data_IF_174943259723
#
_entry.id   IF_174943259723
#
_cell.length_a   1.000
_cell.length_b   1.000
_cell.length_c   1.000
_cell.angle_alpha   90.00
_cell.angle_beta   90.00
_cell.angle_gamma   90.00
#
_symmetry.space_group_name_H-M   'P 1'
#
loop_
_entity.id
_entity.type
_entity.pdbx_description
1 polymer ?
#
# COMPACT_ATOMS: atom_id res chain seq x y z
N UNK A 1 -20.82 7.79 -27.13
CA UNK A 1 -20.75 9.11 -26.57
C UNK A 1 -21.09 9.02 -25.12
N UNK A 2 -19.85 9.02 -24.12
CA UNK A 2 -20.05 8.64 -23.06
C UNK A 2 -19.95 10.19 -22.33
N UNK A 3 -20.74 10.32 -21.70
CA UNK A 3 -20.97 11.49 -21.02
C UNK A 3 -19.52 11.93 -20.07
N UNK A 4 -18.97 12.84 -19.94
CA UNK A 4 -18.15 13.02 -19.27
C UNK A 4 -18.63 13.60 -17.77
N UNK A 5 -19.36 12.49 -16.93
CA UNK A 5 -19.76 13.13 -15.62
C UNK A 5 -18.32 13.45 -14.82
N UNK A 6 -18.62 14.62 -14.66
CA UNK A 6 -17.27 15.26 -13.41
C UNK A 6 -17.06 14.51 -12.04
N UNK A 7 -16.21 13.31 -11.89
CA UNK A 7 -15.91 12.55 -11.15
C UNK A 7 -15.17 13.67 -10.04
N UNK A 8 -15.71 14.11 -9.05
CA UNK A 8 -15.28 15.01 -7.69
C UNK A 8 -14.06 13.73 -6.80
N UNK A 9 -13.25 13.80 -6.72
CA UNK A 9 -12.41 12.58 -5.66
C UNK A 9 -11.76 13.31 -5.03
N UNK A 10 -12.00 12.69 -3.69
CA UNK A 10 -11.46 13.20 -2.27
C UNK A 10 -10.56 12.21 -1.78
N UNK A 11 -9.34 12.36 -1.23
CA UNK A 11 -8.75 11.44 -0.10
C UNK A 11 -8.65 11.63 0.89
N UNK A 12 -8.77 10.91 2.26
CA UNK A 12 -8.33 11.23 3.95
C UNK A 12 -7.94 10.22 4.12
N UNK A 13 -7.21 10.07 5.50
CA UNK A 13 -6.90 9.12 5.99
C UNK A 13 -7.76 9.97 7.58
N UNK A 14 -8.67 8.50 7.45
CA UNK A 14 -9.84 8.71 8.66
C UNK A 14 -8.93 8.00 9.63
N UNK A 15 -7.48 7.86 9.78
CA UNK A 15 -7.09 7.50 11.60
C UNK A 15 -6.58 8.53 12.11
N UNK A 16 -5.61 9.05 10.59
CA UNK A 16 -4.80 10.18 10.98
C UNK A 16 -5.49 11.54 11.44
N UNK A 17 -6.60 12.22 10.36
CA UNK A 17 -7.39 13.05 10.39
C UNK A 17 -8.60 13.38 11.33
N UNK A 18 -9.48 11.93 11.69
CA UNK A 18 -10.42 12.08 11.81
C UNK A 18 -11.06 10.89 12.99
N UNK A 19 -9.34 10.42 13.67
CA UNK A 19 -9.86 9.62 14.96
C UNK A 19 -9.30 10.47 16.57
N UNK A 20 -9.42 10.18 17.41
CA UNK A 20 -9.32 11.10 18.75
C UNK A 20 -7.86 10.11 19.07
N UNK A 21 -6.87 10.70 19.93
CA UNK A 21 -5.78 10.28 20.74
C UNK A 21 -6.35 8.89 21.41
N UNK A 22 -6.16 7.81 21.24
CA UNK A 22 -4.60 7.38 20.48
C UNK A 22 -4.66 6.45 19.44
N UNK A 23 -5.57 6.31 18.84
CA UNK A 23 -5.89 5.83 17.16
C UNK A 23 -4.88 6.99 16.61
N UNK A 24 -5.65 8.55 16.37
CA UNK A 24 -4.40 8.33 15.23
C UNK A 24 -3.56 8.94 15.53
N UNK A 25 -2.60 8.05 16.26
CA UNK A 25 -0.95 7.67 16.15
C UNK A 25 -0.79 6.39 15.80
N UNK A 26 -1.79 5.31 15.59
CA UNK A 26 -1.55 3.95 14.77
C UNK A 26 -0.57 3.86 13.58
N UNK A 27 -1.24 5.09 12.62
CA UNK A 27 -0.35 5.28 11.52
C UNK A 27 1.06 5.38 11.71
N UNK A 28 1.58 6.09 12.70
CA UNK A 28 2.84 6.39 13.16
C UNK A 28 3.81 5.45 13.44
N UNK A 29 3.21 4.40 14.54
CA UNK A 29 3.44 3.42 14.77
C UNK A 29 4.05 2.30 13.77
N UNK A 30 3.51 2.01 12.89
CA UNK A 30 3.33 1.23 12.05
C UNK A 30 5.00 0.88 11.38
N UNK A 31 5.69 2.10 10.92
CA UNK A 31 6.76 2.08 10.87
C UNK A 31 8.18 1.92 11.80
N UNK A 32 7.76 1.80 13.12
CA UNK A 32 8.52 1.47 14.25
C UNK A 32 7.98 -0.28 13.90
N UNK A 33 6.50 -0.63 14.31
CA UNK A 33 6.51 -2.44 14.24
C UNK A 33 7.01 -3.07 13.14
N UNK A 34 7.12 -2.54 11.35
CA UNK A 34 7.75 -3.47 10.67
C UNK A 34 9.21 -3.59 10.84
N UNK A 35 9.99 -2.28 11.22
CA UNK A 35 10.93 -2.77 11.52
C UNK A 35 11.49 -3.77 12.33
N UNK A 36 10.37 -4.40 13.51
CA UNK A 36 10.15 -4.84 14.79
C UNK A 36 9.74 -6.91 14.10
N UNK A 37 10.43 -6.81 13.46
CA UNK A 37 9.42 -8.44 12.82
C UNK A 37 8.58 -9.01 13.77
N UNK A 38 9.27 -9.37 14.61
CA UNK A 38 8.42 -10.52 16.03
C UNK A 38 7.43 -9.43 16.42
N UNK A 39 8.05 -8.07 16.80
CA UNK A 39 6.40 -7.19 16.99
C UNK A 39 5.43 -7.02 15.89
N UNK A 40 6.12 -7.30 14.69
CA UNK A 40 4.97 -6.91 13.38
C UNK A 40 4.03 -8.38 13.71
N UNK A 41 5.07 -9.58 14.05
CA UNK A 41 4.50 -10.94 13.72
C UNK A 41 2.99 -10.95 14.80
N UNK A 42 3.42 -10.68 16.13
CA UNK A 42 2.30 -10.63 16.86
C UNK A 42 1.53 -9.50 16.56
N UNK A 43 1.85 -8.79 16.53
CA UNK A 43 0.39 -8.10 16.18
C UNK A 43 -0.34 -8.27 14.87
N UNK A 44 0.11 -8.88 14.44
CA UNK A 44 -0.70 -9.52 12.79
C UNK A 44 -1.44 -10.83 13.25
N UNK A 45 -0.87 -11.68 13.69
CA UNK A 45 -1.05 -12.81 13.97
C UNK A 45 -2.41 -12.81 15.37
N UNK A 46 -1.78 -11.85 15.93
CA UNK A 46 -3.07 -11.85 17.46
C UNK A 46 -4.28 -11.32 16.76
N UNK A 47 -4.18 -10.03 15.70
CA UNK A 47 -5.77 -9.70 15.52
C UNK A 47 -6.18 -9.76 14.35
N UNK A 48 -5.42 -11.46 13.97
CA UNK A 48 -6.02 -12.05 12.70
C UNK A 48 -7.42 -12.52 12.89
N UNK A 49 -7.36 -13.39 13.99
CA UNK A 49 -8.22 -13.92 14.40
C UNK A 49 -9.72 -13.64 14.40
N UNK A 50 -10.95 -14.11 13.96
CA UNK A 50 -12.37 -13.24 13.66
C UNK A 50 -13.12 -12.60 14.76
N UNK A 51 -13.15 -13.39 15.89
CA UNK A 51 -13.96 -13.22 17.14
C UNK A 51 -12.70 -11.81 17.48
N UNK A 52 -11.69 -11.90 17.74
CA UNK A 52 -10.11 -11.00 18.35
C UNK A 52 -10.89 -9.33 16.70
N UNK A 53 -10.22 -9.67 15.82
CA UNK A 53 -10.57 -8.43 15.05
C UNK A 53 -12.09 -7.93 15.35
N UNK A 54 -13.40 -8.46 14.81
CA UNK A 54 -14.73 -7.79 14.98
C UNK A 54 -14.75 -7.77 16.50
N UNK A 55 -14.51 -7.96 17.68
CA UNK A 55 -14.29 -7.50 18.90
C UNK A 55 -14.09 -6.35 18.67
N UNK A 56 -12.64 -6.42 18.85
CA UNK A 56 -11.49 -4.64 18.59
C UNK A 56 -12.44 -3.78 17.84
N UNK A 57 -12.64 -3.88 17.06
CA UNK A 57 -14.01 -2.88 15.64
C UNK A 57 -14.67 -2.49 16.40
N UNK A 58 -15.01 -3.23 16.97
CA UNK A 58 -16.93 -3.21 17.96
C UNK A 58 -16.43 -2.03 18.85
N UNK A 59 -15.46 -2.40 19.86
CA UNK A 59 -15.27 -1.99 21.25
C UNK A 59 -14.62 -0.50 19.99
N UNK A 60 -13.40 -0.52 19.50
CA UNK A 60 -13.03 0.58 18.86
C UNK A 60 -14.38 1.96 18.61
N UNK A 61 -15.16 0.96 17.45
CA UNK A 61 -16.32 1.68 16.70
C UNK A 61 -16.97 2.85 17.92
N UNK A 62 -17.56 2.29 19.01
CA UNK A 62 -18.14 3.16 19.89
C UNK A 62 -16.89 4.28 20.42
N UNK A 63 -16.06 4.23 20.18
CA UNK A 63 -15.09 5.81 20.83
C UNK A 63 -15.09 6.39 19.21
N UNK A 64 -14.77 5.96 18.18
CA UNK A 64 -14.32 6.75 16.73
C UNK A 64 -15.43 7.18 16.29
N UNK A 65 -17.05 6.28 16.04
CA UNK A 65 -17.45 6.45 15.13
C UNK A 65 -18.42 7.81 14.69
N UNK A 66 -17.99 8.74 15.42
CA UNK A 66 -18.34 9.71 15.76
C UNK A 66 -17.49 11.34 14.79
N UNK A 67 -16.27 10.93 14.88
CA UNK A 67 -15.55 11.71 14.02
C UNK A 67 -15.00 10.92 12.85
N UNK A 68 -15.08 9.86 12.56
CA UNK A 68 -14.81 9.08 10.85
C UNK A 68 -16.17 9.37 10.55
N UNK A 69 -17.60 9.14 11.15
CA UNK A 69 -18.75 9.85 9.89
C UNK A 69 -18.84 10.75 9.76
N UNK A 70 -18.66 11.62 10.89
CA UNK A 70 -18.00 13.67 10.11
C UNK A 70 -16.61 13.32 8.94
N UNK A 71 -15.81 12.90 9.54
CA UNK A 71 -14.82 13.01 7.93
C UNK A 71 -15.81 12.17 6.60
N UNK A 72 -16.11 10.79 6.93
CA UNK A 72 -16.70 10.22 6.00
C UNK A 72 -18.32 11.02 5.06
N UNK A 73 -18.82 11.92 6.20
CA UNK A 73 -19.81 12.34 5.33
C UNK A 73 -19.40 14.15 4.94
N UNK A 74 -18.48 14.50 5.49
CA UNK A 74 -17.94 15.65 5.17
C UNK A 74 -18.26 15.98 3.60
N UNK A 75 -17.94 15.04 2.38
CA UNK A 75 -18.34 14.94 1.35
C UNK A 75 -19.63 14.59 0.49
N UNK A 76 -20.35 13.86 0.90
CA UNK A 76 -21.34 13.35 0.71
C UNK A 76 -21.56 12.46 -0.17
N UNK A 77 -20.57 11.86 0.06
CA UNK A 77 -20.18 10.75 -1.40
C UNK A 77 -21.00 9.72 -1.58
N UNK A 78 -21.15 9.59 -3.20
CA UNK A 78 -21.84 8.54 -3.62
C UNK A 78 -21.41 7.15 -3.56
N UNK A 79 -19.93 7.47 -3.65
CA UNK A 79 -19.42 6.09 -4.00
C UNK A 79 -18.18 6.16 -2.69
N UNK A 80 -17.46 4.95 -2.06
CA UNK A 80 -16.36 4.71 -0.76
C UNK A 80 -15.93 4.17 -1.54
N UNK A 81 -14.49 4.38 -1.78
CA UNK A 81 -13.41 3.21 -1.95
C UNK A 81 -12.25 3.08 -0.84
N UNK A 82 -12.21 2.05 -0.23
CA UNK A 82 -11.35 1.66 0.95
C UNK A 82 -10.29 1.07 0.35
N UNK A 83 -8.95 1.22 0.03
CA UNK A 83 -7.53 0.70 -0.03
C UNK A 83 -6.96 0.69 1.49
N UNK A 84 -7.51 0.59 2.18
CA UNK A 84 -6.93 -0.06 4.11
C UNK A 84 -7.05 -1.10 4.58
N UNK A 85 -6.93 -2.24 5.30
CA UNK A 85 -6.83 -3.27 5.79
C UNK A 85 -8.39 -2.30 6.95
N UNK A 86 -7.23 -1.89 7.71
CA UNK A 86 -8.58 -1.47 8.52
C UNK A 86 -9.81 -0.40 8.38
N UNK A 87 -10.33 -0.19 7.14
CA UNK A 87 -11.32 0.82 7.09
C UNK A 87 -12.44 0.10 5.87
N UNK A 88 -12.66 -1.39 6.79
CA UNK A 88 -14.31 -2.01 6.32
C UNK A 88 -14.87 -1.78 7.68
N UNK A 89 -14.71 -2.34 8.62
CA UNK A 89 -15.48 -2.84 9.90
C UNK A 89 -16.17 -1.29 10.40
N UNK A 90 -15.76 -0.73 10.54
CA UNK A 90 -15.98 0.53 11.17
C UNK A 90 -16.68 1.72 10.29
N UNK A 91 -16.21 1.75 8.95
CA UNK A 91 -17.01 2.54 7.92
C UNK A 91 -18.55 1.94 7.90
N UNK A 92 -18.71 0.96 7.42
CA UNK A 92 -19.72 -0.08 7.13
C UNK A 92 -20.32 -0.12 8.52
N UNK A 93 -20.36 0.00 9.64
CA UNK A 93 -21.26 -0.02 10.74
C UNK A 93 -21.86 1.62 11.01
N UNK A 94 -21.03 2.33 10.83
CA UNK A 94 -21.74 4.00 10.57
C UNK A 94 -22.57 3.68 9.81
N UNK A 95 -22.33 3.34 8.36
CA UNK A 95 -23.29 3.58 7.06
C UNK A 95 -24.57 2.63 7.73
N UNK A 96 -24.59 1.49 8.44
CA UNK A 96 -25.40 0.53 8.54
C UNK A 96 -26.81 1.46 9.65
N UNK A 97 -25.50 2.09 11.15
CA UNK A 97 -26.37 2.72 11.92
C UNK A 97 -26.73 4.00 11.56
N UNK A 98 -27.08 4.09 10.05
CA UNK A 98 -27.30 5.51 9.64
C UNK A 98 -28.00 5.66 8.51
N UNK A 99 -28.65 4.11 8.17
CA UNK A 99 -29.60 3.59 7.16
C UNK A 99 -28.74 4.23 5.95
N UNK A 100 -27.50 4.38 5.77
CA UNK A 100 -26.55 4.98 4.42
C UNK A 100 -26.32 3.50 3.30
N UNK A 101 -26.47 1.79 3.89
CA UNK A 101 -25.56 1.29 3.19
C UNK A 101 -26.31 0.92 2.05
N UNK A 102 -27.80 1.53 1.50
CA UNK A 102 -28.21 1.12 0.49
C UNK A 102 -28.15 1.96 -0.54
N UNK A 103 -27.93 3.70 0.05
CA UNK A 103 -27.34 4.89 -0.92
C UNK A 103 -25.94 5.14 -1.50
N UNK A 104 -25.16 4.45 -0.51
CA UNK A 104 -23.65 4.63 -0.73
C UNK A 104 -22.63 3.71 -1.11
N UNK A 105 -22.63 3.35 -2.67
CA UNK A 105 -21.88 2.38 -2.76
C UNK A 105 -20.40 1.80 -2.27
N UNK A 106 -20.22 1.01 -1.22
CA UNK A 106 -19.20 0.56 -0.51
C UNK A 106 -18.20 -0.14 -0.81
N UNK A 107 -16.92 0.27 -1.59
CA UNK A 107 -15.89 -1.05 -2.14
C UNK A 107 -14.44 -0.79 -1.34
N UNK A 108 -13.95 -2.03 -1.92
CA UNK A 108 -12.99 -2.40 -1.09
C UNK A 108 -11.63 -2.55 -2.47
N UNK A 109 -10.64 -1.88 -2.43
CA UNK A 109 -9.33 -2.47 -2.95
C UNK A 109 -8.06 -2.89 -2.34
N UNK A 110 -8.63 -4.52 -2.39
CA UNK A 110 -7.14 -5.14 -1.44
C UNK A 110 -5.55 -4.93 -2.08
N UNK A 111 -4.94 -4.21 -1.48
CA UNK A 111 -3.27 -3.96 -1.85
C UNK A 111 -2.41 -5.27 -1.47
N UNK A 112 -2.93 -6.03 -0.86
CA UNK A 112 -2.23 -7.68 -0.36
C UNK A 112 -2.14 -8.50 -1.35
N UNK A 113 -0.83 -8.58 -2.17
CA UNK A 113 -0.92 -9.49 -3.36
C UNK A 113 -1.35 -11.14 -3.04
N UNK A 114 -1.08 -11.25 -1.75
CA UNK A 114 -0.98 -12.89 -1.01
C UNK A 114 -1.20 -13.23 0.05
N UNK A 115 -0.46 -12.87 0.82
CA UNK A 115 -1.30 -12.93 2.84
C UNK A 115 -1.73 -11.94 3.01
N UNK A 116 -3.13 -11.68 2.81
CA UNK A 116 -3.99 -10.93 3.47
C UNK A 116 -4.43 -10.98 5.03
N UNK A 117 -4.52 -9.96 5.39
CA UNK A 117 -4.89 -9.67 6.94
C UNK A 117 -6.57 -9.91 6.92
N UNK A 118 -7.73 -10.78 7.51
CA UNK A 118 -8.73 -11.02 7.21
C UNK A 118 -9.56 -9.71 7.38
N UNK A 119 -9.18 -8.51 7.97
CA UNK A 119 -10.55 -7.20 7.70
C UNK A 119 -10.47 -7.04 6.85
N UNK A 120 -9.64 -7.23 5.45
CA UNK A 120 -9.50 -6.51 4.13
C UNK A 120 -11.30 -7.06 3.75
N UNK A 121 -12.14 -8.16 4.31
CA UNK A 121 -13.09 -8.84 3.77
C UNK A 121 -14.38 -8.67 4.83
N UNK A 122 -15.19 -7.97 4.38
CA UNK A 122 -16.49 -7.63 4.69
C UNK A 122 -17.66 -7.92 4.30
N UNK A 123 -19.01 -8.57 5.07
CA UNK A 123 -19.80 -9.18 4.25
C UNK A 123 -20.83 -7.94 3.52
N UNK A 124 -20.63 -6.53 4.05
CA UNK A 124 -21.70 -5.46 3.37
C UNK A 124 -21.30 -4.90 2.79
N UNK A 125 -19.51 -4.98 1.85
CA UNK A 125 -18.86 -4.30 1.37
C UNK A 125 -20.24 -4.32 -0.70
N UNK A 126 -20.13 -3.72 -1.55
CA UNK A 126 -20.79 -3.96 -2.54
C UNK A 126 -19.79 -4.32 -3.88
N UNK A 127 -18.77 -3.99 -3.63
CA UNK A 127 -17.51 -4.77 -3.89
C UNK A 127 -16.36 -4.76 -2.99
N UNK A 128 -15.34 -5.90 -3.37
CA UNK A 128 -14.20 -6.38 -3.23
C UNK A 128 -13.54 -6.57 -4.60
N UNK A 129 -12.67 -5.88 -4.89
CA UNK A 129 -11.60 -5.75 -6.00
C UNK A 129 -10.12 -6.77 -5.64
N UNK A 130 -10.43 -7.54 -5.81
CA UNK A 130 -8.87 -8.09 -5.65
C UNK A 130 -8.23 -8.94 -6.36
N UNK A 131 -6.35 -8.37 -6.32
CA UNK A 131 -5.23 -8.27 -7.16
C UNK A 131 -5.09 -9.27 -7.86
N UNK A 132 -5.17 -11.05 -7.25
CA UNK A 132 -4.65 -12.18 -7.81
C UNK A 132 -6.13 -13.08 -7.13
N UNK A 133 -6.48 -14.15 -7.67
CA UNK A 133 -7.35 -15.06 -7.91
C UNK A 133 -7.05 -15.68 -6.49
N UNK A 134 -5.76 -15.74 -6.16
CA UNK A 134 -5.79 -16.25 -4.43
C UNK A 134 -6.46 -15.33 -3.14
N UNK A 135 -6.70 -14.06 -3.41
CA UNK A 135 -6.82 -13.47 -2.60
C UNK A 135 -8.76 -13.62 -3.09
N UNK A 136 -8.64 -13.77 -3.97
CA UNK A 136 -10.62 -13.68 -4.21
C UNK A 136 -10.89 -15.34 -3.41
N UNK A 137 -10.17 -16.00 -3.54
CA UNK A 137 -10.25 -17.62 -2.83
C UNK A 137 -10.55 -17.24 -1.36
N UNK A 138 -9.29 -16.16 -0.84
CA UNK A 138 -9.58 -16.02 0.40
C UNK A 138 -10.73 -14.96 1.04
N UNK A 139 -11.27 -13.91 -0.15
CA UNK A 139 -12.44 -13.15 0.24
C UNK A 139 -13.97 -14.19 -0.15
N UNK A 140 -13.92 -15.15 -0.56
CA UNK A 140 -14.90 -16.33 -0.69
C UNK A 140 -14.98 -17.09 1.02
N UNK A 141 -13.81 -17.37 1.16
CA UNK A 141 -13.45 -17.87 2.63
C UNK A 141 -13.96 -17.26 3.72
N UNK A 142 -14.07 -16.05 3.42
CA UNK A 142 -14.34 -14.83 4.53
C UNK A 142 -15.90 -14.70 4.74
N UNK A 143 -16.30 -15.04 3.31
CA UNK A 143 -17.66 -15.20 3.24
C UNK A 143 -18.35 -14.12 2.55
N UNK A 144 -17.78 -13.78 1.53
CA UNK A 144 -17.83 -12.66 0.39
C UNK A 144 -18.82 -13.61 -0.85
N UNK A 145 -19.44 -13.21 -1.59
CA UNK A 145 -20.67 -13.37 -2.45
C UNK A 145 -19.58 -13.41 -3.76
N UNK A 146 -19.94 -14.33 -4.79
CA UNK A 146 -19.33 -14.43 -6.10
C UNK A 146 -19.89 -12.81 -6.55
N UNK A 147 -20.51 -12.48 -6.34
CA UNK A 147 -20.85 -11.23 -6.93
C UNK A 147 -20.48 -10.11 -6.77
N UNK A 148 -19.98 -10.00 -5.14
CA UNK A 148 -19.19 -9.49 -4.49
C UNK A 148 -17.99 -9.23 -4.87
N UNK A 149 -16.87 -10.22 -5.79
CA UNK A 149 -15.37 -10.10 -5.79
C UNK A 149 -15.12 -10.19 -7.39
N UNK A 150 -14.32 -8.65 -7.90
CA UNK A 150 -14.08 -9.01 -8.91
C UNK A 150 -12.44 -8.80 -8.91
N UNK A 151 -11.55 -9.33 -10.00
CA UNK A 151 -10.76 -9.78 -10.18
C UNK A 151 -10.17 -8.90 -11.13
N UNK A 152 -9.10 -7.67 -10.72
CA UNK A 152 -8.65 -6.90 -11.63
C UNK A 152 -6.62 -6.99 -11.54
N UNK A 153 -6.40 -7.22 -10.73
CA UNK A 153 -4.72 -7.29 -10.40
C UNK A 153 -5.05 -5.74 -9.84
N UNK A 154 -3.97 -5.46 -9.55
CA UNK A 154 -3.43 -4.19 -8.16
C UNK A 154 -4.08 -2.97 -8.92
N UNK A 155 -4.13 -1.62 -8.91
CA UNK A 155 -4.62 -0.38 -9.65
C UNK A 155 -3.23 -0.28 -9.66
N UNK A 156 -2.91 0.49 -10.48
CA UNK A 156 -1.37 1.42 -10.68
C UNK A 156 -1.68 2.63 -11.61
N UNK A 157 -0.64 3.15 -11.48
CA UNK A 157 -0.97 4.58 -12.27
C UNK A 157 -1.29 4.57 -13.83
N UNK A 158 -2.23 5.75 -14.60
CA UNK A 158 -1.75 5.57 -15.73
C UNK A 158 -0.99 5.83 -16.76
N UNK A 159 -0.24 6.52 -15.79
CA UNK A 159 1.13 7.06 -16.21
C UNK A 159 2.13 5.89 -16.59
N UNK A 160 1.78 4.94 -15.76
CA UNK A 160 2.72 3.41 -15.53
C UNK A 160 2.82 2.77 -16.74
N UNK A 161 1.25 3.03 -17.05
CA UNK A 161 0.65 1.48 -18.51
C UNK A 161 1.33 2.21 -19.75
N UNK A 162 1.71 3.62 -19.62
CA UNK A 162 2.12 4.27 -20.83
C UNK A 162 3.27 3.31 -21.29
N UNK A 163 3.42 3.19 -23.13
CA UNK A 163 4.71 2.54 -24.13
C UNK A 163 5.92 3.42 -23.61
N UNK A 164 6.77 2.73 -22.75
CA UNK A 164 8.26 3.01 -22.71
C UNK A 164 8.77 3.16 -23.69
N UNK A 165 9.85 4.14 -23.47
CA UNK A 165 10.95 4.36 -24.65
C UNK A 165 11.61 3.40 -24.51
N UNK A 166 12.91 3.30 -25.48
CA UNK A 166 14.19 2.57 -25.54
C UNK A 166 14.84 2.47 -24.67
N UNK A 167 15.50 1.30 -24.31
CA UNK A 167 16.10 1.09 -23.02
C UNK A 167 17.77 1.82 -23.07
N UNK A 168 18.29 1.93 -24.02
CA UNK A 168 19.26 2.90 -24.19
C UNK A 168 19.38 4.66 -24.35
N UNK A 169 18.10 4.77 -24.40
CA UNK A 169 17.49 6.35 -24.40
C UNK A 169 17.24 6.88 -22.65
N UNK A 170 16.60 5.74 -22.33
CA UNK A 170 16.49 5.79 -20.55
C UNK A 170 17.64 5.94 -19.82
N UNK A 171 18.69 4.80 -20.40
CA UNK A 171 19.65 4.90 -19.63
C UNK A 171 20.90 5.88 -19.75
N UNK A 172 20.79 6.47 -20.94
CA UNK A 172 21.42 7.88 -21.20
C UNK A 172 20.65 8.83 -20.78
N UNK A 173 19.23 8.79 -20.29
CA UNK A 173 18.69 9.98 -19.72
C UNK A 173 19.20 10.13 -18.01
N UNK A 174 19.31 9.10 -17.86
CA UNK A 174 19.50 8.44 -16.15
C UNK A 174 20.94 8.69 -15.77
N UNK A 175 21.95 9.12 -16.88
CA UNK A 175 23.59 8.47 -16.66
C UNK A 175 23.96 7.14 -16.67
N UNK A 176 22.98 6.63 -17.10
CA UNK A 176 23.68 5.20 -16.88
C UNK A 176 24.37 4.43 -17.69
N UNK A 177 24.99 4.01 -17.38
CA UNK A 177 25.89 2.52 -18.40
C UNK A 177 24.64 2.07 -19.41
N UNK A 178 25.20 1.64 -20.95
CA UNK A 178 24.41 1.89 -22.08
C UNK A 178 24.36 0.61 -22.31
N UNK A 179 25.33 -0.31 -21.48
CA UNK A 179 25.23 -1.95 -22.19
C UNK A 179 25.59 -2.55 -21.11
N UNK A 180 26.06 -2.26 -19.80
CA UNK A 180 25.80 -3.42 -18.55
C UNK A 180 24.29 -3.33 -18.29
N UNK A 181 24.09 -5.05 -17.34
CA UNK A 181 23.01 -5.34 -16.85
C UNK A 181 22.77 -4.26 -15.97
N UNK A 182 21.37 -4.18 -15.08
CA UNK A 182 21.29 -3.18 -14.54
C UNK A 182 20.24 -3.45 -13.12
N UNK A 183 20.67 -3.61 -12.09
CA UNK A 183 19.90 -3.57 -11.04
C UNK A 183 19.08 -1.97 -10.35
N UNK A 184 17.73 -2.33 -10.40
CA UNK A 184 17.07 -1.25 -10.15
C UNK A 184 16.81 -1.89 -8.09
N UNK A 185 17.47 -0.72 -7.62
CA UNK A 185 16.79 -0.88 -5.89
C UNK A 185 16.28 0.45 -5.49
N UNK A 186 15.01 -0.24 -4.43
CA UNK A 186 14.43 0.60 -4.30
C UNK A 186 13.88 0.03 -2.67
N UNK A 187 13.91 1.32 -1.92
CA UNK A 187 14.00 1.64 -0.68
C UNK A 187 12.57 1.71 -0.15
N UNK A 188 11.70 2.13 -0.99
CA UNK A 188 10.58 2.92 -0.57
C UNK A 188 10.45 3.93 -0.18
N UNK A 189 9.60 5.21 0.12
CA UNK A 189 9.57 6.34 0.56
C UNK A 189 10.17 6.43 1.91
N UNK A 190 10.02 5.45 2.65
CA UNK A 190 10.27 5.76 4.32
C UNK A 190 11.77 5.15 4.19
N UNK A 191 12.50 4.47 3.56
CA UNK A 191 13.94 3.98 3.57
C UNK A 191 14.11 2.71 4.20
N UNK A 192 13.27 1.56 4.00
CA UNK A 192 12.82 0.56 5.10
C UNK A 192 14.63 -0.76 4.33
N UNK A 193 14.66 -1.00 5.41
CA UNK A 193 15.36 -2.30 4.78
C UNK A 193 17.26 -1.51 4.65
N UNK A 194 17.88 -2.73 4.56
CA UNK A 194 19.19 -2.58 4.78
C UNK A 194 19.97 -1.90 3.29
N UNK A 195 19.22 -0.64 2.69
CA UNK A 195 19.85 -0.46 1.42
C UNK A 195 21.12 -0.14 1.27
N UNK A 196 21.90 0.41 1.86
CA UNK A 196 22.87 0.69 1.99
C UNK A 196 23.69 -0.61 1.93
N UNK A 197 23.75 -1.41 2.68
CA UNK A 197 24.38 -2.82 3.17
C UNK A 197 24.04 -3.63 1.79
N UNK A 198 23.12 -3.46 1.23
CA UNK A 198 23.07 -4.30 -0.06
C UNK A 198 23.55 -3.98 -1.44
N UNK A 199 23.01 -2.42 -1.20
CA UNK A 199 23.92 -1.48 -2.84
C UNK A 199 25.52 -1.89 -2.59
N UNK A 200 26.17 -2.00 -1.47
CA UNK A 200 28.00 -2.58 -0.72
C UNK A 200 27.72 -4.05 -1.72
N UNK A 201 27.22 -4.71 -1.32
CA UNK A 201 27.08 -5.98 -1.59
C UNK A 201 26.95 -6.47 -3.11
N UNK A 202 26.21 -6.06 -3.42
CA UNK A 202 25.80 -5.77 -5.24
C UNK A 202 27.05 -4.83 -5.67
N UNK A 203 27.22 -4.26 -5.53
CA UNK A 203 28.97 -3.45 -5.73
C UNK A 203 30.15 -4.32 -5.91
N UNK A 204 30.51 -5.07 -4.87
CA UNK A 204 31.68 -6.28 -4.78
C UNK A 204 30.62 -7.06 -5.74
N UNK A 205 29.34 -7.93 -5.68
CA UNK A 205 29.35 -8.85 -6.82
C UNK A 205 29.18 -8.70 -7.70
N UNK A 206 29.06 -7.55 -8.73
CA UNK A 206 29.12 -7.17 -9.81
C UNK A 206 30.82 -6.38 -10.58
N UNK A 207 31.52 -6.51 -9.51
CA UNK A 207 33.02 -5.98 -9.69
C UNK A 207 33.86 -7.30 -10.14
N UNK A 208 33.75 -8.19 -11.25
CA UNK A 208 35.16 -9.02 -11.74
C UNK A 208 36.23 -8.18 -11.60
N UNK A 209 37.51 -8.59 -10.81
CA UNK A 209 38.56 -8.26 -11.02
C UNK A 209 39.02 -6.61 -11.21
N UNK A 210 37.91 -6.03 -11.45
CA UNK A 210 38.22 -4.25 -11.44
C UNK A 210 37.42 -3.90 -12.48
N UNK A 211 36.77 -5.08 -12.98
CA UNK A 211 35.98 -4.95 -14.37
C UNK A 211 34.38 -4.71 -14.02
N UNK A 212 33.79 -3.91 -14.38
CA UNK A 212 32.14 -3.87 -13.76
C UNK A 212 31.84 -4.94 -15.22
N UNK A 213 31.05 -5.88 -14.08
CA UNK A 213 29.77 -6.65 -14.98
C UNK A 213 28.49 -6.62 -14.70
N UNK A 214 28.20 -5.37 -13.92
CA UNK A 214 26.90 -4.96 -13.85
C UNK A 214 26.77 -3.46 -13.14
N UNK A 215 25.46 -2.43 -13.21
CA UNK A 215 25.36 -1.46 -12.73
C UNK A 215 24.07 -1.20 -11.99
N UNK A 216 23.49 -0.73 -11.01
CA UNK A 216 22.87 -0.49 -9.77
C UNK A 216 22.44 0.96 -10.24
N UNK A 217 21.13 1.23 -10.08
CA UNK A 217 20.38 2.71 -10.07
C UNK A 217 19.61 2.32 -8.44
N UNK A 218 19.85 3.09 -7.54
CA UNK A 218 19.24 3.20 -6.61
C UNK A 218 18.26 4.33 -6.05
N UNK A 219 16.93 3.89 -6.27
CA UNK A 219 15.78 5.26 -5.73
C UNK A 219 15.58 5.63 -4.18
N UNK A 220 16.65 6.27 -3.99
CA UNK A 220 16.17 6.68 -2.35
C UNK A 220 15.12 7.39 -2.03
N UNK A 221 13.94 7.77 -2.62
CA UNK A 221 12.66 8.28 -2.72
C UNK A 221 12.97 9.59 -1.99
N UNK A 222 12.37 9.82 -0.27
CA UNK A 222 12.69 10.85 0.36
C UNK A 222 13.27 10.54 0.86
N UNK A 223 14.31 9.86 1.55
CA UNK A 223 15.26 9.64 1.94
C UNK A 223 16.59 10.28 1.97
N UNK A 224 16.75 11.55 1.76
CA UNK A 224 17.64 12.47 1.55
C UNK A 224 19.59 12.05 2.55
N UNK A 225 19.11 11.40 3.38
CA UNK A 225 19.96 11.32 4.22
C UNK A 225 21.14 9.60 3.70
N UNK A 226 19.90 8.69 2.87
CA UNK A 226 20.67 7.67 2.32
C UNK A 226 21.14 7.88 0.65
N UNK A 227 20.61 8.78 0.11
CA UNK A 227 20.98 9.44 -1.04
C UNK A 227 22.21 10.33 -0.87
N UNK A 228 22.66 10.95 0.46
CA UNK A 228 23.74 11.41 0.09
C UNK A 228 25.27 10.55 0.41
N UNK A 229 24.82 9.79 1.46
CA UNK A 229 25.81 8.41 1.63
C UNK A 229 26.19 7.74 0.79
N UNK A 230 24.93 7.37 -0.15
CA UNK A 230 25.32 6.38 -0.92
C UNK A 230 25.91 7.34 -2.21
N UNK A 231 26.02 8.78 -2.32
CA UNK A 231 26.13 9.34 -3.54
C UNK A 231 28.03 9.65 -3.13
N UNK A 232 28.28 9.72 -1.96
CA UNK A 232 29.58 9.93 -1.14
C UNK A 232 30.39 8.79 -1.52
N UNK A 233 30.26 7.49 -2.15
CA UNK A 233 31.13 6.21 -1.64
C UNK A 233 31.67 6.31 -3.09
N UNK A 234 32.72 5.91 -3.18
CA UNK A 234 33.53 5.74 -4.31
C UNK A 234 33.66 4.30 -4.84
N UNK A 235 32.56 3.86 -5.99
CA UNK A 235 32.00 2.83 -6.36
C UNK A 235 32.93 2.04 -7.22
N UNK A 236 33.42 0.74 -6.97
CA UNK A 236 33.65 0.47 -8.15
C UNK A 236 33.19 -0.67 -9.39
N UNK A 237 31.80 -0.04 -9.48
CA UNK A 237 31.21 -0.19 -10.51
C UNK A 237 30.45 1.25 -10.70
N UNK A 238 29.80 1.01 -11.90
CA UNK A 238 28.46 2.54 -12.04
C UNK A 238 27.48 2.29 -10.85
N UNK A 239 27.31 3.13 -10.38
CA UNK A 239 25.85 3.38 -9.89
C UNK A 239 25.50 4.64 -9.58
N UNK A 240 23.87 5.03 -10.00
CA UNK A 240 23.37 5.75 -10.38
C UNK A 240 22.12 6.28 -9.12
#
# INVERSE_FOLDING_TARGET
MFGVHSLQVFITDLWSEHTPWPFNQIPKSYSFLVKHGPLWKMAYYGTAPRLVHQSNFAATSTFIAREVAKGLMKYQPDIIISVHPLMQHVPLRILRSRGLLDKIVFTTVVTDMSTCHPTWFHKLVTRCYCPTTDVAKRAMKAGLKQTQIKIYGLPVRPSFIKPVRPKDELRRELGMDEDLPAVLLIGGGEGMGPIEATARALGDLLNDEGVPTGQILVICGRNKKLANKLSAINWKIPVK
#
